data_IF_502098221550
#
_entry.id   IF_502098221550
#
_cell.length_a   1.000
_cell.length_b   1.000
_cell.length_c   1.000
_cell.angle_alpha   90.00
_cell.angle_beta   90.00
_cell.angle_gamma   90.00
#
_symmetry.space_group_name_H-M   'P 1'
#
loop_
_entity.id
_entity.type
_entity.pdbx_description
1 polymer ?
#
# COMPACT_ATOMS: atom_id res chain seq x y z
N UNK A 1 4.32 32.72 3.53
CA UNK A 1 4.17 32.13 2.09
C UNK A 1 2.75 31.09 2.04
N UNK A 2 2.00 31.34 0.82
CA UNK A 2 0.98 30.98 0.80
C UNK A 2 1.19 29.57 -0.40
N UNK A 3 1.56 28.46 0.31
CA UNK A 3 1.40 27.36 -0.60
C UNK A 3 0.19 27.17 -1.29
N UNK A 4 0.39 27.15 -2.16
CA UNK A 4 -0.46 26.39 -3.55
C UNK A 4 -1.41 25.83 -2.84
N UNK A 5 -3.18 25.75 -2.42
CA UNK A 5 -3.49 24.87 -2.41
C UNK A 5 -3.75 23.70 -2.97
N UNK A 6 -4.02 23.48 -4.52
CA UNK A 6 -4.09 21.97 -5.29
C UNK A 6 -2.72 21.39 -5.02
N UNK A 7 -1.40 21.90 -4.66
CA UNK A 7 -0.36 21.63 -4.88
C UNK A 7 -0.46 20.77 -3.20
N UNK A 8 -0.71 21.74 -2.17
CA UNK A 8 -0.60 21.47 -0.55
C UNK A 8 -1.92 20.28 -0.59
N UNK A 9 -2.65 19.99 -1.09
CA UNK A 9 -4.01 19.05 -0.83
C UNK A 9 -3.24 17.63 -1.85
N UNK A 10 -2.77 17.61 -3.05
CA UNK A 10 -1.93 16.56 -3.88
C UNK A 10 -0.96 15.63 -2.94
N UNK A 11 -0.04 16.65 -1.96
CA UNK A 11 1.11 16.61 -0.64
C UNK A 11 0.65 15.91 -0.25
N UNK A 12 -0.45 16.01 0.38
CA UNK A 12 -1.45 15.83 1.68
C UNK A 12 -2.16 14.12 1.16
N UNK A 13 -2.26 14.35 0.02
CA UNK A 13 -3.30 12.86 -0.28
C UNK A 13 -2.03 11.81 -0.82
N UNK A 14 -0.73 12.20 -1.09
CA UNK A 14 0.32 11.33 -1.35
C UNK A 14 0.55 10.92 0.10
N UNK A 15 0.71 11.57 1.06
CA UNK A 15 0.94 11.27 2.74
C UNK A 15 -0.08 10.22 3.12
N UNK A 16 -1.34 10.33 2.78
CA UNK A 16 -1.99 9.91 3.14
C UNK A 16 -1.89 8.54 2.67
N UNK A 17 -1.68 8.18 1.02
CA UNK A 17 -1.85 7.09 0.21
C UNK A 17 -0.26 6.47 0.83
N UNK A 18 0.73 7.05 1.34
CA UNK A 18 2.05 6.55 1.67
C UNK A 18 1.81 5.79 2.87
N UNK A 19 0.80 6.12 3.50
CA UNK A 19 0.92 6.09 5.15
C UNK A 19 -0.13 4.31 5.38
N UNK A 20 -1.10 4.66 4.07
CA UNK A 20 -2.06 3.42 3.72
C UNK A 20 -0.78 2.49 3.15
N UNK A 21 -0.20 2.82 2.34
CA UNK A 21 1.09 1.87 1.62
C UNK A 21 1.59 0.66 2.55
N UNK A 22 2.47 1.34 3.77
CA UNK A 22 2.48 0.66 5.16
C UNK A 22 2.11 -0.35 5.34
N UNK A 23 0.81 -1.14 5.33
CA UNK A 23 -0.26 -1.37 6.00
C UNK A 23 0.03 -2.79 5.44
N UNK A 24 1.13 -3.66 5.56
CA UNK A 24 1.20 -5.16 4.84
C UNK A 24 0.70 -5.97 5.59
N UNK A 25 -0.52 -6.66 5.27
CA UNK A 25 -0.89 -7.76 6.18
C UNK A 25 -0.21 -9.23 5.86
N UNK A 26 0.79 -9.30 4.85
CA UNK A 26 1.64 -10.39 4.56
C UNK A 26 2.45 -10.27 5.69
N UNK A 27 3.35 -9.21 5.92
CA UNK A 27 4.16 -9.21 6.47
C UNK A 27 3.95 -9.51 7.89
N UNK A 28 2.54 -8.98 8.69
CA UNK A 28 2.19 -8.71 10.03
C UNK A 28 1.96 -10.32 10.23
N UNK A 29 1.38 -11.25 9.36
CA UNK A 29 0.95 -12.41 9.24
C UNK A 29 1.74 -13.17 9.80
N UNK A 30 3.29 -13.21 8.70
CA UNK A 30 4.13 -13.86 8.89
C UNK A 30 4.61 -13.21 10.34
N UNK A 31 4.75 -12.23 11.08
CA UNK A 31 5.14 -11.96 12.23
C UNK A 31 4.50 -12.85 13.35
N UNK A 32 3.19 -12.87 13.23
CA UNK A 32 2.46 -13.37 14.11
C UNK A 32 3.05 -15.10 13.69
N UNK A 33 3.54 -15.53 12.79
CA UNK A 33 3.67 -16.72 13.03
C UNK A 33 5.16 -17.30 13.26
N UNK A 34 6.15 -15.93 13.70
CA UNK A 34 7.05 -16.18 14.01
C UNK A 34 8.18 -16.07 13.04
N UNK A 35 7.88 -15.43 11.72
CA UNK A 35 9.36 -15.29 10.66
C UNK A 35 8.70 -13.82 9.96
N UNK A 36 9.91 -13.50 9.05
CA UNK A 36 9.92 -12.30 8.50
C UNK A 36 9.47 -13.08 7.43
N UNK A 37 8.47 -12.50 6.29
CA UNK A 37 7.96 -12.98 5.00
C UNK A 37 9.15 -12.39 3.81
N UNK A 38 9.98 -12.08 4.31
CA UNK A 38 10.78 -11.20 3.19
C UNK A 38 11.96 -12.14 3.59
N UNK A 39 12.35 -12.59 4.01
CA UNK A 39 13.47 -13.67 4.50
C UNK A 39 13.43 -15.12 3.90
N UNK A 40 12.05 -15.56 3.53
CA UNK A 40 11.32 -17.09 3.42
C UNK A 40 10.37 -16.86 2.00
N UNK A 41 10.32 -18.29 1.50
CA UNK A 41 10.00 -18.55 -0.01
C UNK A 41 10.53 -17.28 -0.91
N UNK A 42 9.76 -16.89 -1.91
CA UNK A 42 10.29 -15.89 -2.62
C UNK A 42 11.00 -14.65 -2.32
N UNK A 43 11.21 -14.71 -0.80
CA UNK A 43 11.39 -13.17 -0.15
C UNK A 43 10.62 -11.81 -0.32
N UNK A 44 9.64 -11.62 -1.08
CA UNK A 44 8.79 -11.06 -1.07
C UNK A 44 7.05 -10.69 -0.26
N UNK A 45 6.89 -9.77 0.20
CA UNK A 45 6.28 -9.14 1.00
C UNK A 45 4.73 -9.21 0.46
N UNK A 46 4.46 -9.89 -0.43
CA UNK A 46 3.05 -9.94 -0.76
C UNK A 46 2.15 -11.48 -1.34
N UNK A 47 0.88 -11.14 -1.70
CA UNK A 47 -0.05 -12.61 -1.34
C UNK A 47 0.63 -13.82 -1.93
N UNK A 48 1.17 -13.48 -3.35
CA UNK A 48 1.80 -14.58 -3.77
C UNK A 48 2.65 -15.61 -2.96
N UNK A 49 3.69 -14.95 -2.17
CA UNK A 49 4.47 -15.51 -1.68
C UNK A 49 3.67 -16.08 -0.15
N UNK A 50 2.97 -15.24 0.58
CA UNK A 50 2.18 -15.59 1.36
C UNK A 50 1.15 -17.34 1.09
N UNK A 51 1.11 -16.98 0.27
CA UNK A 51 0.35 -18.36 -0.88
C UNK A 51 1.12 -19.31 -0.62
N UNK A 52 1.61 -19.58 -0.56
CA UNK A 52 3.13 -20.31 -0.89
C UNK A 52 3.59 -20.96 0.51
N UNK A 53 3.61 -19.62 1.42
CA UNK A 53 4.28 -20.20 2.81
C UNK A 53 3.04 -20.72 3.93
N UNK A 54 1.59 -20.01 3.68
CA UNK A 54 0.55 -20.25 4.23
C UNK A 54 -1.15 -20.72 3.79
N UNK A 55 -1.22 -20.87 2.50
CA UNK A 55 -1.81 -21.51 1.68
C UNK A 55 -2.48 -20.58 1.08
N UNK A 56 -3.72 -20.82 0.29
CA UNK A 56 -4.78 -20.38 -0.85
C UNK A 56 -4.97 -19.31 -0.05
N UNK A 57 -5.81 -19.39 1.38
CA UNK A 57 -7.04 -18.82 1.85
C UNK A 57 -6.21 -17.37 2.31
N UNK A 58 -4.96 -17.73 2.92
CA UNK A 58 -4.15 -16.66 3.14
C UNK A 58 -3.92 -15.39 1.98
N UNK A 59 -3.58 -16.04 0.98
CA UNK A 59 -3.03 -15.41 -0.33
C UNK A 59 -3.68 -14.66 -0.67
N UNK A 60 -5.26 -15.01 -0.69
CA UNK A 60 -6.21 -14.20 -1.33
C UNK A 60 -6.84 -13.75 -0.45
N UNK A 61 -6.75 -13.56 0.87
CA UNK A 61 -6.84 -12.53 2.24
C UNK A 61 -6.09 -11.39 1.73
N UNK A 62 -4.58 -11.61 1.86
CA UNK A 62 -3.53 -10.06 1.45
C UNK A 62 -4.00 -9.74 0.36
N UNK A 63 -4.15 -10.43 -1.18
CA UNK A 63 -4.51 -9.80 -2.23
C UNK A 63 -5.71 -9.01 -2.15
N UNK A 64 -6.83 -9.06 -1.88
CA UNK A 64 -7.68 -8.27 -1.51
C UNK A 64 -7.87 -7.02 -0.80
N UNK A 65 -7.18 -7.33 0.71
CA UNK A 65 -6.21 -6.02 1.19
C UNK A 65 -5.60 -5.23 0.72
N UNK A 66 -4.47 -5.49 0.11
CA UNK A 66 -3.39 -4.55 -1.18
C UNK A 66 -4.23 -3.60 -2.25
N UNK A 67 -4.87 -4.77 -2.35
CA UNK A 67 -5.96 -3.80 -3.84
C UNK A 67 -6.84 -3.00 -3.01
N UNK A 68 -7.66 -3.81 -2.32
CA UNK A 68 -8.43 -2.64 -1.39
C UNK A 68 -7.92 -1.54 -0.78
N UNK A 69 -6.73 -1.68 0.12
CA UNK A 69 -5.96 -0.35 0.86
C UNK A 69 -5.90 0.21 -1.03
N UNK A 70 -5.39 -0.07 -1.69
CA UNK A 70 -5.02 1.33 -2.43
C UNK A 70 -6.24 1.76 -2.83
N UNK A 71 -7.85 1.25 -3.39
CA UNK A 71 -8.12 1.55 -3.92
C UNK A 71 -9.13 2.53 -2.97
N UNK A 72 -9.47 2.51 -1.71
CA UNK A 72 -9.21 3.46 -0.52
C UNK A 72 -8.64 4.39 -0.25
N UNK A 73 -7.52 4.26 -1.03
CA UNK A 73 -6.34 5.33 -0.43
C UNK A 73 -6.80 6.90 -1.73
N UNK A 74 -7.37 5.95 -2.69
CA UNK A 74 -7.44 6.96 -4.25
C UNK A 74 -8.72 7.67 -3.28
N UNK A 75 -9.95 6.62 -3.66
CA UNK A 75 -11.62 7.04 -2.98
C UNK A 75 -11.25 8.70 -1.65
N UNK A 76 -10.88 8.04 -0.93
CA UNK A 76 -10.32 8.93 0.32
C UNK A 76 -10.06 9.74 -0.06
N UNK A 77 -8.84 10.38 -0.76
CA UNK A 77 -7.97 11.78 -1.61
C UNK A 77 -8.99 12.09 -2.03
N UNK A 78 -9.70 11.57 -3.04
CA UNK A 78 -10.36 12.24 -3.87
C UNK A 78 -11.70 13.01 -3.17
N UNK A 79 -11.79 12.43 -1.97
CA UNK A 79 -13.17 12.83 -1.35
C UNK A 79 -12.78 14.20 0.09
N UNK A 80 -11.17 14.05 0.56
CA UNK A 80 -11.00 14.83 1.55
C UNK A 80 -9.98 15.85 0.92
N UNK A 81 -9.60 16.19 -0.44
CA UNK A 81 -8.55 16.79 -0.89
C UNK A 81 -9.02 17.45 -2.26
N UNK A 82 -10.76 18.35 -2.29
CA UNK A 82 -11.33 18.51 -3.37
C UNK A 82 -10.54 19.66 -4.08
N UNK A 83 -9.64 20.14 -3.09
CA UNK A 83 -8.65 21.41 -3.98
C UNK A 83 -7.79 20.85 -5.13
N UNK A 84 -7.38 19.30 -5.03
CA UNK A 84 -6.42 19.02 -6.65
C UNK A 84 -6.95 17.88 -7.03
N UNK A 85 -7.62 17.84 -8.24
CA UNK A 85 -7.63 17.15 -9.10
C UNK A 85 -6.75 15.89 -8.74
N UNK A 86 -5.22 15.68 -9.17
CA UNK A 86 -4.73 15.08 -8.91
C UNK A 86 -4.58 14.04 -7.39
N UNK A 87 -5.42 14.48 -6.69
CA UNK A 87 -5.45 13.98 -5.08
C UNK A 87 -5.14 12.40 -5.20
N UNK A 88 -6.60 12.00 -6.43
CA UNK A 88 -6.71 10.01 -6.26
C UNK A 88 -5.25 10.01 -7.00
N UNK A 89 -4.73 10.23 -7.78
CA UNK A 89 -3.53 10.17 -8.69
C UNK A 89 -2.18 9.37 -7.69
N UNK A 90 -2.00 11.01 -6.98
CA UNK A 90 -1.28 11.20 -5.72
C UNK A 90 -1.29 10.44 -4.63
N UNK A 91 -2.64 9.63 -4.41
CA UNK A 91 -2.55 9.09 -3.25
C UNK A 91 -2.37 7.49 -3.79
N UNK A 92 -2.61 7.27 -4.75
CA UNK A 92 -2.85 5.68 -5.20
C UNK A 92 -1.14 5.69 -6.03
N UNK A 93 -0.40 6.62 -6.55
CA UNK A 93 0.68 6.68 -6.56
C UNK A 93 1.67 5.99 -5.40
N UNK A 94 1.56 6.96 -4.26
CA UNK A 94 1.96 7.53 -2.96
C UNK A 94 1.85 5.18 -2.08
N UNK A 95 0.92 5.28 -2.45
CA UNK A 95 0.29 3.78 -2.08
C UNK A 95 0.70 2.99 -1.94
N UNK A 96 1.06 2.95 -3.91
CA UNK A 96 2.01 1.85 -4.14
C UNK A 96 3.67 1.66 -3.56
N UNK A 97 4.03 3.48 -3.65
CA UNK A 97 5.40 3.52 -3.41
C UNK A 97 5.46 3.01 -1.49
N UNK A 98 4.41 3.23 -0.61
CA UNK A 98 4.63 2.66 0.77
C UNK A 98 4.56 1.56 0.51
N UNK A 99 3.64 0.45 0.26
CA UNK A 99 4.29 -0.93 -0.26
C UNK A 99 5.35 -1.60 -0.42
N UNK A 100 5.98 -0.80 -1.69
CA UNK A 100 6.98 -1.29 -1.79
C UNK A 100 8.25 -0.25 -1.17
N UNK A 101 8.45 0.87 -0.48
CA UNK A 101 9.28 1.15 0.26
C UNK A 101 8.70 1.95 1.52
N UNK A 102 7.82 1.03 2.48
CA UNK A 102 7.48 1.27 3.97
C UNK A 102 8.26 1.66 4.60
N UNK A 103 8.11 2.69 5.52
CA UNK A 103 9.42 3.32 6.71
C UNK A 103 8.97 2.42 7.71
N UNK A 104 7.67 1.86 8.00
CA UNK A 104 8.13 0.82 8.53
C UNK A 104 7.99 -0.38 8.74
N UNK A 105 8.73 -0.78 7.54
CA UNK A 105 9.13 -2.00 7.09
C UNK A 105 11.03 -1.95 6.57
N UNK A 106 11.49 -0.79 7.30
CA UNK A 106 12.71 -0.10 7.06
C UNK A 106 12.74 -0.13 4.98
N UNK A 107 11.75 0.64 4.49
CA UNK A 107 11.79 0.64 2.95
C UNK A 107 11.79 -0.65 2.70
N UNK A 108 11.75 -1.54 3.04
CA UNK A 108 11.74 -3.16 2.18
C UNK A 108 10.34 -3.69 2.01
N UNK A 109 9.30 -3.61 1.07
CA UNK A 109 7.89 -4.20 1.05
C UNK A 109 7.96 -4.87 0.07
N UNK A 110 6.44 -5.31 -0.05
CA UNK A 110 6.42 -6.10 -1.49
C UNK A 110 6.52 -5.19 -2.57
N UNK A 111 6.30 -6.18 -4.34
CA UNK A 111 6.60 -5.06 -5.22
C UNK A 111 5.38 -4.64 -6.39
N UNK A 112 4.18 -4.20 -4.98
CA UNK A 112 2.83 -3.53 -5.22
C UNK A 112 2.40 -3.65 -6.66
N UNK A 113 2.12 -5.22 -6.80
CA UNK A 113 1.36 -5.44 -8.10
C UNK A 113 -0.19 -5.53 -8.07
N UNK A 114 -0.70 -6.17 -6.95
CA UNK A 114 -1.92 -5.70 -5.98
C UNK A 114 -2.33 -4.22 -5.86
N UNK A 115 -1.32 -3.79 -5.44
CA UNK A 115 -1.88 -2.40 -4.73
C UNK A 115 -2.19 -1.41 -6.50
N UNK A 116 -1.45 -1.86 -7.23
CA UNK A 116 -1.52 -1.22 -8.74
C UNK A 116 -2.71 -1.25 -8.96
N UNK A 117 -3.09 -2.78 -9.07
CA UNK A 117 -4.60 -2.72 -9.13
C UNK A 117 -5.50 -2.06 -8.86
N UNK A 118 -5.53 -1.79 -7.60
CA UNK A 118 -6.44 -1.31 -6.32
C UNK A 118 -6.69 0.53 -7.40
N UNK A 119 -5.44 0.68 -7.83
CA UNK A 119 -5.28 2.19 -8.55
C UNK A 119 -5.89 2.39 -9.90
N UNK A 120 -6.04 1.45 -10.38
CA UNK A 120 -6.40 1.42 -11.85
C UNK A 120 -7.62 0.65 -11.71
#
# INVERSE_FOLDING_TARGET
MKINKPLSAALAAAGLGYAIGNLNPAYVMGLRKGYDIRKKGSGNAGATNLMILEGKKAGAFVMCFDISKAAVSVGLARKLFLQSKYAGEAAGAACVLGHMYPALMHFRGGKGLACLGGVI
#
